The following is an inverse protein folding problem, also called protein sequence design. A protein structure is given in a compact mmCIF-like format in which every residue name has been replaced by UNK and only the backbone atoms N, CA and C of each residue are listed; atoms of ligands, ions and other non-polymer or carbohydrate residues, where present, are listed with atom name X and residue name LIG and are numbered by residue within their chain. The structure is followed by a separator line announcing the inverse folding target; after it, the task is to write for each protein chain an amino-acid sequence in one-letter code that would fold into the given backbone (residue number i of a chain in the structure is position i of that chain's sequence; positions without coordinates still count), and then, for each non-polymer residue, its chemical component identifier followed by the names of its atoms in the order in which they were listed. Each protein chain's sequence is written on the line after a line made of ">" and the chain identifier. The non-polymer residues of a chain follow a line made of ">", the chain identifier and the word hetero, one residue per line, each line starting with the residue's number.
data_IF_181302886637
#
_entry.id   IF_181302886637
#
_cell.length_a   1.000
_cell.length_b   1.000
_cell.length_c   1.000
_cell.angle_alpha   90.00
_cell.angle_beta   90.00
_cell.angle_gamma   90.00
#
_symmetry.space_group_name_H-M   'P 1'
#
loop_
_entity.id
_entity.type
_entity.pdbx_description
1 polymer ?
#
# COMPACT_ATOMS: atom_id res chain seq x y z
N UNK A 1 -3.06 -28.52 2.40
CA UNK A 1 -3.11 -27.49 4.25
C UNK A 1 -1.73 -27.19 4.25
N UNK A 2 -0.54 -27.85 4.92
CA UNK A 2 0.60 -27.38 5.31
C UNK A 2 1.36 -26.81 4.41
N UNK A 3 1.64 -26.70 3.26
CA UNK A 3 1.73 -26.28 2.02
C UNK A 3 1.66 -24.87 2.23
N UNK A 4 0.46 -24.57 2.18
CA UNK A 4 -0.11 -23.19 2.21
C UNK A 4 0.07 -22.74 3.66
N UNK A 5 -0.03 -23.37 5.04
CA UNK A 5 0.41 -22.65 6.30
C UNK A 5 2.35 -22.33 6.36
N UNK A 6 3.22 -23.29 5.92
CA UNK A 6 4.42 -22.88 5.35
C UNK A 6 4.70 -21.53 4.57
N UNK A 7 3.42 -21.01 4.03
CA UNK A 7 3.82 -20.19 2.64
C UNK A 7 3.69 -18.98 3.78
N UNK A 8 2.53 -18.98 4.52
CA UNK A 8 2.42 -18.02 5.10
C UNK A 8 3.28 -17.26 6.49
N UNK A 9 3.52 -18.51 7.12
CA UNK A 9 4.33 -18.44 8.00
C UNK A 9 5.96 -17.64 7.58
N UNK A 10 6.39 -17.54 6.54
CA UNK A 10 7.42 -17.35 5.66
C UNK A 10 7.19 -15.78 4.69
N UNK A 11 6.31 -15.25 4.79
CA UNK A 11 5.81 -13.93 4.33
C UNK A 11 5.01 -13.00 5.04
N UNK A 12 4.84 -13.45 6.56
CA UNK A 12 3.97 -12.33 7.64
C UNK A 12 4.86 -13.33 8.90
N UNK A 13 5.17 -12.10 9.50
CA UNK A 13 5.19 -12.21 11.22
C UNK A 13 4.56 -11.59 12.05
N UNK A 14 4.17 -13.07 12.64
CA UNK A 14 2.89 -12.19 13.75
C UNK A 14 2.91 -12.24 14.66
N UNK A 15 2.78 -10.46 14.71
CA UNK A 15 3.35 -9.85 15.95
C UNK A 15 2.13 -8.54 16.12
N UNK A 16 1.97 -8.08 17.19
CA UNK A 16 1.61 -6.51 17.38
C UNK A 16 2.02 -5.31 16.55
N UNK A 17 2.71 -5.58 16.26
CA UNK A 17 3.96 -4.95 15.68
C UNK A 17 3.67 -4.42 13.86
N UNK A 18 3.76 -6.31 13.53
CA UNK A 18 3.29 -6.41 12.14
C UNK A 18 1.71 -5.86 11.73
N UNK A 19 0.97 -6.18 12.79
CA UNK A 19 -0.88 -5.30 12.78
C UNK A 19 -0.34 -3.93 12.82
N UNK A 20 0.43 -3.39 13.69
CA UNK A 20 0.49 -1.90 13.35
C UNK A 20 0.81 -1.33 12.00
N UNK A 21 2.14 -2.19 11.49
CA UNK A 21 2.57 -1.47 10.05
C UNK A 21 1.48 -1.81 9.50
N UNK A 22 0.51 -3.02 9.29
CA UNK A 22 -0.51 -2.91 7.91
C UNK A 22 -1.25 -2.06 8.31
N UNK A 23 -1.85 -1.79 9.43
CA UNK A 23 -2.56 -0.90 9.80
C UNK A 23 -2.83 0.39 9.07
N UNK A 24 -1.56 1.01 9.70
CA UNK A 24 -0.51 1.76 9.15
C UNK A 24 -0.57 2.12 7.90
N UNK A 25 -0.30 1.29 6.55
CA UNK A 25 -0.09 1.35 5.51
C UNK A 25 -1.71 1.40 5.31
N UNK A 26 -2.55 0.37 5.45
CA UNK A 26 -3.78 0.70 5.04
C UNK A 26 -4.70 2.18 5.55
N UNK A 27 -3.98 2.49 6.58
CA UNK A 27 -4.70 4.59 6.38
C UNK A 27 -4.42 5.08 5.65
N UNK A 28 -2.89 4.84 5.69
CA UNK A 28 -2.18 6.42 4.84
C UNK A 28 -2.72 5.76 3.13
N UNK A 29 -2.89 4.18 2.22
CA UNK A 29 -3.34 4.57 1.82
C UNK A 29 -4.73 5.14 1.32
N UNK A 30 -5.58 5.13 2.75
CA UNK A 30 -6.85 5.34 2.32
C UNK A 30 -6.68 7.13 2.50
N UNK A 31 -5.68 7.64 3.20
CA UNK A 31 -5.16 8.74 3.28
C UNK A 31 -5.04 9.37 1.82
N UNK A 32 -4.14 9.05 0.77
CA UNK A 32 -3.93 9.07 -0.40
C UNK A 32 -5.17 9.28 -1.14
N UNK A 33 -6.18 8.37 -1.34
CA UNK A 33 -7.36 8.58 -1.99
C UNK A 33 -8.35 9.38 -1.47
N UNK A 34 -8.36 9.68 -0.49
CA UNK A 34 -9.35 10.75 0.49
C UNK A 34 -9.11 11.44 -0.03
N UNK A 35 -7.99 12.03 0.11
CA UNK A 35 -7.53 13.65 -0.11
C UNK A 35 -7.07 13.83 -1.81
N UNK A 36 -6.89 12.83 -2.62
CA UNK A 36 -7.00 12.55 -3.99
C UNK A 36 -8.09 13.14 -4.45
N UNK A 37 -9.14 12.08 -4.03
CA UNK A 37 -10.66 12.19 -4.38
C UNK A 37 -11.32 14.02 -3.99
N UNK A 38 -10.80 14.58 -2.93
CA UNK A 38 -11.49 15.97 -2.26
C UNK A 38 -10.56 16.90 -3.39
N UNK A 39 -9.41 17.04 -3.92
CA UNK A 39 -8.79 17.35 -5.00
C UNK A 39 -9.30 17.65 -6.63
N UNK A 40 -9.74 16.39 -6.75
CA UNK A 40 -10.65 16.15 -7.87
C UNK A 40 -12.10 16.77 -8.19
N UNK A 41 -12.79 17.14 -6.51
CA UNK A 41 -14.36 17.22 -6.38
C UNK A 41 -15.27 16.51 -6.44
N UNK A 42 -14.71 15.34 -5.80
CA UNK A 42 -15.51 14.05 -5.36
C UNK A 42 -15.22 13.70 -3.58
N UNK A 43 -15.16 14.32 -3.28
CA UNK A 43 -15.07 14.24 -1.88
C UNK A 43 -16.23 13.05 -1.41
N UNK A 44 -14.96 12.06 -0.63
CA UNK A 44 -15.42 10.59 -0.08
C UNK A 44 -17.16 10.95 0.96
N UNK A 45 -17.57 11.58 1.86
CA UNK A 45 -18.78 11.63 2.18
C UNK A 45 -19.46 11.90 1.30
N UNK A 46 -19.65 12.90 -0.22
CA UNK A 46 -20.40 12.93 -1.00
C UNK A 46 -20.25 11.91 -1.76
N UNK A 47 -19.04 10.85 -2.25
CA UNK A 47 -19.40 9.87 -3.52
C UNK A 47 -18.23 9.12 -2.72
N UNK A 48 -19.10 8.07 -1.50
CA UNK A 48 -17.91 7.57 -0.70
C UNK A 48 -18.16 5.68 -1.68
N UNK A 49 -18.84 5.41 -2.32
CA UNK A 49 -18.47 4.19 -3.33
C UNK A 49 -17.24 4.45 -4.36
N UNK A 50 -17.84 5.90 -4.89
CA UNK A 50 -16.33 5.85 -6.12
C UNK A 50 -15.06 5.85 -5.05
N UNK A 51 -14.77 6.81 -4.09
CA UNK A 51 -13.78 6.42 -2.62
C UNK A 51 -13.82 5.30 -2.76
N UNK A 52 -14.10 4.22 -2.74
CA UNK A 52 -14.19 3.16 -1.70
C UNK A 52 -13.60 1.92 -3.15
N UNK A 53 -14.17 2.37 -4.34
CA UNK A 53 -13.65 1.61 -5.24
C UNK A 53 -11.71 2.29 -5.80
N UNK A 54 -12.00 3.02 -6.10
CA UNK A 54 -10.51 3.83 -5.88
C UNK A 54 -9.69 3.13 -4.75
N UNK A 55 -9.93 3.06 -3.70
CA UNK A 55 -9.33 2.77 -2.53
C UNK A 55 -8.83 1.41 -2.89
N UNK A 56 -9.79 0.61 -3.30
CA UNK A 56 -9.39 -0.83 -3.17
C UNK A 56 -9.17 -1.47 -4.51
N UNK A 57 -8.57 -0.53 -5.43
CA UNK A 57 -7.69 -0.74 -6.35
C UNK A 57 -6.23 -0.88 -6.06
N UNK A 58 -5.88 0.41 -4.78
CA UNK A 58 -4.49 -0.06 -4.77
C UNK A 58 -4.31 -0.73 -3.35
N UNK A 59 -5.59 -0.84 -2.74
CA UNK A 59 -5.12 -1.66 -1.54
C UNK A 59 -5.07 -2.99 -2.58
N UNK A 60 -5.81 -3.62 -3.33
CA UNK A 60 -5.78 -4.68 -3.86
C UNK A 60 -4.24 -5.07 -4.17
N UNK A 61 -3.81 -4.13 -5.09
CA UNK A 61 -2.35 -3.87 -5.45
C UNK A 61 -1.34 -3.91 -4.14
N UNK A 62 -1.72 -3.48 -3.34
CA UNK A 62 -0.75 -3.21 -2.19
C UNK A 62 -0.64 -4.82 -1.76
N UNK A 63 -1.39 -5.00 -1.02
CA UNK A 63 -1.87 -6.48 -0.90
C UNK A 63 -0.86 -7.67 -1.03
N UNK A 64 -1.53 -8.09 -2.30
CA UNK A 64 -0.74 -8.79 -3.45
C UNK A 64 0.76 -8.79 -3.25
N UNK A 65 1.58 -7.25 -3.40
CA UNK A 65 2.60 -7.19 -3.99
C UNK A 65 3.39 -7.16 -2.46
N UNK A 66 2.68 -7.01 -1.47
CA UNK A 66 3.13 -6.99 0.18
C UNK A 66 3.41 -8.33 0.65
N UNK A 67 1.91 -9.22 0.23
CA UNK A 67 2.05 -10.27 0.15
C UNK A 67 3.40 -11.06 -0.13
N UNK A 68 3.24 -10.57 -1.77
CA UNK A 68 4.22 -11.75 -2.17
C UNK A 68 6.01 -10.97 -1.94
N UNK A 69 5.69 -9.97 -1.63
CA UNK A 69 7.11 -9.49 -1.30
C UNK A 69 7.78 -10.04 0.30
N UNK A 70 6.98 -10.27 0.72
CA UNK A 70 7.33 -10.55 2.36
C UNK A 70 7.46 -8.87 2.88
N UNK A 71 6.59 -8.32 2.89
CA UNK A 71 6.65 -6.85 3.22
C UNK A 71 6.26 -7.10 5.05
N UNK A 72 5.60 -7.65 5.56
CA UNK A 72 5.18 -8.05 6.82
C UNK A 72 6.11 -8.65 7.91
N UNK A 73 7.28 -9.34 7.07
CA UNK A 73 8.54 -10.30 8.10
C UNK A 73 9.49 -9.03 8.80
N UNK A 74 9.66 -9.21 9.52
CA UNK A 74 10.76 -8.91 10.00
C UNK A 74 12.20 -8.66 9.70
N UNK A 75 12.57 -8.96 8.43
CA UNK A 75 13.42 -8.98 7.37
C UNK A 75 13.18 -7.75 6.71
N UNK A 76 11.99 -7.48 6.81
CA UNK A 76 11.50 -6.25 5.67
C UNK A 76 11.76 -4.86 6.01
N UNK A 77 12.22 -4.65 7.57
CA UNK A 77 11.93 -3.48 8.68
C UNK A 77 13.38 -3.16 9.66
N UNK A 78 14.34 -4.51 8.98
CA UNK A 78 14.98 -4.35 10.29
C UNK A 78 15.92 -3.36 10.59
N UNK A 79 15.73 -2.35 9.49
CA UNK A 79 16.10 -0.87 9.79
C UNK A 79 15.83 -0.08 8.83
N UNK A 80 16.05 1.47 9.56
CA UNK A 80 15.38 2.04 8.12
C UNK A 80 15.60 2.06 6.45
N UNK A 81 16.92 2.25 6.38
CA UNK A 81 17.27 1.86 4.72
C UNK A 81 16.55 0.37 4.00
N UNK A 82 16.50 -0.15 5.24
CA UNK A 82 16.04 -1.56 4.90
C UNK A 82 14.28 -1.39 4.36
N UNK A 83 13.62 -0.94 5.24
CA UNK A 83 12.07 -0.37 4.77
C UNK A 83 11.84 0.68 3.97
N UNK A 84 12.86 1.38 3.54
CA UNK A 84 12.72 2.34 2.18
C UNK A 84 13.29 1.15 0.97
N UNK A 85 14.06 0.49 0.96
CA UNK A 85 14.59 -0.36 -0.19
C UNK A 85 13.48 -1.38 -0.64
N UNK A 86 12.70 -1.64 0.59
CA UNK A 86 11.39 -3.09 0.13
C UNK A 86 10.28 -2.28 -0.18
N UNK A 87 10.16 -1.46 0.73
CA UNK A 87 8.74 -0.33 0.30
C UNK A 87 8.58 0.15 -0.88
N UNK A 88 9.75 0.84 -1.61
CA UNK A 88 10.01 1.21 -2.58
C UNK A 88 9.10 0.39 -4.05
N UNK A 89 10.15 0.12 -4.42
CA UNK A 89 9.51 -1.28 -5.38
C UNK A 89 8.23 -1.49 -5.66
N UNK A 90 8.22 -1.91 -4.36
CA UNK A 90 6.65 -2.79 -4.03
C UNK A 90 5.33 -1.52 -4.20
N UNK A 91 5.76 -0.47 -3.53
CA UNK A 91 4.36 0.28 -3.95
C UNK A 91 4.36 0.69 -5.37
N UNK A 92 5.45 1.28 -5.95
CA UNK A 92 5.29 0.95 -7.55
C UNK A 92 4.98 -0.02 -8.11
N UNK A 93 5.04 -1.10 -7.86
CA UNK A 93 4.28 -2.26 -8.39
C UNK A 93 2.66 -2.13 -8.18
N UNK A 94 2.72 -1.79 -6.99
CA UNK A 94 1.24 -1.68 -6.61
C UNK A 94 0.37 -0.90 -7.09
N UNK A 95 1.27 0.16 -7.50
CA UNK A 95 0.24 1.09 -8.17
C UNK A 95 0.12 0.90 -9.72
N UNK A 96 1.13 0.56 -9.88
CA UNK A 96 0.87 -0.35 -11.38
C UNK A 96 -0.33 -1.60 -11.69
N UNK A 97 -0.09 -2.87 -10.83
CA UNK A 97 -1.53 -3.37 -10.99
C UNK A 97 -3.26 -2.52 -10.59
N UNK A 98 -2.79 -1.44 -9.74
CA UNK A 98 -4.40 -0.15 -9.41
C UNK A 98 -4.59 0.14 -10.94
N UNK A 99 -3.14 0.45 -11.41
CA UNK A 99 -3.43 1.47 -12.84
C UNK A 99 -4.29 0.17 -13.79
N UNK A 100 -3.62 -0.90 -13.88
CA UNK A 100 -4.10 -2.01 -14.36
C UNK A 100 -5.65 -2.55 -14.37
N UNK A 101 -5.99 -2.62 -13.07
CA UNK A 101 -7.29 -2.36 -12.64
C UNK A 101 -8.16 -1.39 -13.26
N UNK A 102 -8.01 -0.66 -12.75
CA UNK A 102 -8.59 1.12 -13.63
C UNK A 102 -8.44 1.07 -15.03
N UNK A 103 -7.44 0.24 -15.97
CA UNK A 103 -7.65 0.36 -17.55
C UNK A 103 -8.61 -0.68 -18.14
N UNK A 104 -9.22 -1.38 -16.97
CA UNK A 104 -10.36 -2.21 -17.22
C UNK A 104 -12.06 -1.11 -17.04
N UNK A 105 -12.68 -1.88 -17.64
CA UNK A 105 -14.09 -1.02 -17.54
C UNK A 105 -14.94 -1.71 -16.08
N UNK A 106 -13.94 -2.44 -15.37
CA UNK A 106 -14.42 -2.86 -14.00
C UNK A 106 -14.74 -1.86 -13.20
N UNK A 107 -14.05 -0.73 -13.10
CA UNK A 107 -13.77 0.07 -12.22
C UNK A 107 -13.93 1.59 -12.59
N UNK A 108 -14.25 2.99 -12.25
CA UNK A 108 -14.31 4.30 -12.57
C UNK A 108 -12.61 4.70 -12.74
N UNK A 109 -12.79 5.84 -13.93
CA UNK A 109 -11.82 6.90 -13.43
C UNK A 109 -10.21 6.84 -14.00
N UNK A 110 -10.43 5.46 -14.76
CA UNK A 110 -9.56 4.94 -15.90
C UNK A 110 -7.91 5.38 -15.27
N UNK A 111 -7.04 5.54 -16.69
CA UNK A 111 -5.55 6.05 -16.29
C UNK A 111 -5.19 6.96 -16.61
N UNK A 112 -4.59 7.70 -16.53
CA UNK A 112 -3.56 9.16 -16.56
C UNK A 112 -1.99 8.83 -16.36
N UNK A 113 -1.09 9.31 -16.85
CA UNK A 113 0.39 9.27 -16.60
C UNK A 113 0.78 9.90 -15.74
N UNK A 114 -0.17 11.28 -15.44
CA UNK A 114 -0.20 12.10 -14.50
C UNK A 114 -0.44 11.59 -13.05
N UNK A 115 -1.69 11.21 -12.92
CA UNK A 115 -1.94 10.06 -12.24
C UNK A 115 -0.88 9.12 -11.58
N UNK A 116 -0.81 8.20 -12.77
CA UNK A 116 0.34 7.05 -11.94
C UNK A 116 1.42 7.96 -11.39
N UNK A 117 2.17 8.89 -11.94
CA UNK A 117 3.35 9.52 -11.15
C UNK A 117 2.68 10.01 -9.79
N UNK A 118 2.02 10.87 -9.93
CA UNK A 118 1.73 11.42 -8.60
C UNK A 118 1.56 10.09 -7.77
N UNK A 119 0.55 8.93 -7.92
CA UNK A 119 0.41 7.89 -6.78
C UNK A 119 1.43 7.22 -6.48
N UNK A 120 2.60 7.54 -7.41
CA UNK A 120 3.64 6.67 -6.83
C UNK A 120 4.69 7.46 -6.18
N UNK A 121 4.70 9.01 -6.55
CA UNK A 121 5.50 9.88 -5.40
C UNK A 121 4.96 10.18 -3.94
N UNK A 122 3.76 10.44 -3.87
CA UNK A 122 2.50 10.74 -2.93
C UNK A 122 2.60 9.48 -1.89
N UNK A 123 2.10 8.12 -2.58
CA UNK A 123 2.46 7.20 -1.92
C UNK A 123 4.00 6.80 -1.31
N UNK A 124 4.49 7.14 -1.21
CA UNK A 124 6.29 6.68 -1.10
C UNK A 124 6.19 7.81 -0.16
N UNK A 125 6.00 8.68 -0.58
CA UNK A 125 5.93 10.17 0.48
C UNK A 125 5.41 10.01 1.83
N UNK A 126 4.16 9.05 1.99
CA UNK A 126 3.27 8.86 3.17
C UNK A 126 3.81 7.36 3.78
N UNK A 127 4.07 6.33 2.99
CA UNK A 127 4.55 5.20 3.46
C UNK A 127 6.19 4.89 4.23
N UNK A 128 7.19 6.03 2.80
CA UNK A 128 8.56 5.67 3.96
C UNK A 128 8.72 6.41 5.07
N UNK A 129 7.93 7.39 5.59
CA UNK A 129 8.31 7.70 6.81
C UNK A 129 7.83 6.77 7.88
N UNK A 130 6.70 6.32 7.63
CA UNK A 130 5.71 5.40 8.37
C UNK A 130 6.74 4.26 8.74
N UNK A 131 7.04 3.37 7.31
CA UNK A 131 8.07 2.22 7.28
C UNK A 131 9.09 2.34 7.95
N UNK A 132 9.86 3.72 8.07
CA UNK A 132 11.32 4.17 8.39
C UNK A 132 10.75 4.12 9.91
N UNK A 133 9.95 5.18 10.50
CA UNK A 133 9.27 4.90 11.93
C UNK A 133 9.69 3.55 12.58
N UNK A 134 9.14 3.49 12.16
CA UNK A 134 8.64 1.51 12.46
C UNK A 134 10.09 0.69 12.82
N UNK A 135 10.64 0.95 11.85
CA UNK A 135 12.10 0.10 12.05
C UNK A 135 12.99 1.15 12.27
N UNK A 136 12.98 2.38 13.05
CA UNK A 136 13.88 2.92 13.62
C UNK A 136 13.73 2.44 15.47
N UNK A 137 12.29 2.18 15.29
CA UNK A 137 11.44 1.92 16.82
C UNK A 137 11.99 0.45 16.91
N UNK A 138 11.75 0.17 15.80
CA UNK A 138 12.18 -1.69 16.03
C UNK A 138 13.83 -2.34 16.28
N UNK A 139 14.00 -1.27 16.16
CA UNK A 139 16.31 -1.37 15.58
C UNK A 139 16.80 -0.99 17.01
N UNK A 140 16.15 -0.58 18.23
CA UNK A 140 16.69 -0.02 19.46
C UNK A 140 16.67 -1.14 20.44
#
# INVERSE_FOLDING_TARGET
>A
MEQVVSLFDRRLDPSPLTALVAVGDVVLIGLFVAVGEINHGTPPWEYPLWALETFATFLIGWVLVAFVGGLYTRDAWQFPLRAISWTTPAWITAVLIAMAIRATPLVHGGVQLTFVVVSMAVGLVLLLPWRSAVAYYDSR
#
